data_IF_551031370236
#
_entry.id   IF_551031370236
#
_cell.length_a   1.000
_cell.length_b   1.000
_cell.length_c   1.000
_cell.angle_alpha   90.00
_cell.angle_beta   90.00
_cell.angle_gamma   90.00
#
_symmetry.space_group_name_H-M   'P 1'
#
loop_
_entity.id
_entity.type
_entity.pdbx_description
1 polymer ?
#
# COMPACT_ATOMS: atom_id res chain seq x y z
N UNK A 1 -14.09 -22.03 -18.98
CA UNK A 1 -12.53 -21.66 -18.24
C UNK A 1 -11.48 -21.23 -19.43
N UNK A 2 -11.24 -22.17 -20.45
CA UNK A 2 -10.69 -21.49 -20.85
C UNK A 2 -10.54 -20.04 -21.53
N UNK A 3 -11.96 -19.34 -22.05
CA UNK A 3 -11.95 -18.03 -22.21
C UNK A 3 -11.95 -16.75 -21.07
N UNK A 4 -11.81 -17.58 -20.06
CA UNK A 4 -11.32 -16.57 -18.84
C UNK A 4 -9.72 -16.60 -18.62
N UNK A 5 -9.11 -17.67 -19.15
CA UNK A 5 -7.41 -17.74 -19.33
C UNK A 5 -6.98 -16.83 -20.26
N UNK A 6 -7.61 -16.83 -21.07
CA UNK A 6 -7.39 -16.16 -22.55
C UNK A 6 -7.28 -14.73 -22.30
N UNK A 7 -8.73 -14.38 -21.58
CA UNK A 7 -8.68 -12.67 -21.10
C UNK A 7 -7.84 -12.60 -19.98
N UNK A 8 -7.52 -13.26 -19.44
CA UNK A 8 -6.40 -12.94 -18.23
C UNK A 8 -5.10 -12.70 -18.84
N UNK A 9 -4.88 -13.67 -20.02
CA UNK A 9 -3.42 -13.62 -20.32
C UNK A 9 -3.34 -12.43 -21.15
N UNK A 10 -4.03 -12.06 -21.79
CA UNK A 10 -4.61 -10.78 -22.40
C UNK A 10 -3.85 -9.67 -21.85
N UNK A 11 -4.58 -9.33 -20.42
CA UNK A 11 -4.74 -8.43 -19.12
C UNK A 11 -3.74 -8.39 -19.23
N UNK A 12 -2.62 -9.34 -18.68
CA UNK A 12 -1.62 -9.34 -17.82
C UNK A 12 -0.70 -9.16 -18.78
N UNK A 13 -0.42 -9.64 -20.19
CA UNK A 13 0.52 -9.41 -21.01
C UNK A 13 0.72 -7.99 -21.52
N UNK A 14 -0.86 -7.30 -21.24
CA UNK A 14 -0.68 -6.27 -21.77
C UNK A 14 -0.77 -4.82 -21.10
N UNK A 15 -1.03 -5.45 -19.68
CA UNK A 15 -1.08 -4.03 -18.90
C UNK A 15 -0.40 -4.49 -17.76
N UNK A 16 0.66 -4.95 -17.54
CA UNK A 16 2.14 -4.91 -16.36
C UNK A 16 2.90 -4.26 -17.13
N UNK A 17 3.16 -3.55 -16.27
CA UNK A 17 4.36 -2.34 -16.59
C UNK A 17 5.25 -2.42 -14.99
N UNK A 18 6.41 -1.56 -15.54
CA UNK A 18 7.58 -1.42 -14.60
C UNK A 18 6.92 -0.50 -13.61
N UNK A 19 6.12 0.46 -13.60
CA UNK A 19 5.52 1.31 -12.59
C UNK A 19 4.64 0.71 -11.89
N UNK A 20 3.40 -0.16 -12.54
CA UNK A 20 2.87 -0.91 -12.25
C UNK A 20 2.58 -2.44 -12.45
N UNK A 21 2.96 -3.01 -11.74
CA UNK A 21 3.54 -4.54 -11.97
C UNK A 21 2.15 -5.53 -11.56
N UNK A 22 1.77 -6.20 -12.42
CA UNK A 22 1.38 -7.64 -11.97
C UNK A 22 2.00 -8.74 -11.59
N UNK A 23 1.68 -9.58 -10.72
CA UNK A 23 2.00 -10.66 -10.27
C UNK A 23 1.39 -11.67 -9.99
N UNK A 24 1.62 -12.87 -10.38
CA UNK A 24 1.24 -14.10 -10.55
C UNK A 24 1.42 -15.06 -9.50
N UNK A 25 0.62 -14.85 -8.66
CA UNK A 25 0.59 -15.90 -7.28
C UNK A 25 -0.11 -17.33 -7.49
N UNK A 26 0.79 -18.40 -6.93
CA UNK A 26 0.01 -19.75 -6.69
C UNK A 26 -1.13 -19.71 -5.68
N UNK A 27 -2.53 -20.44 -6.09
CA UNK A 27 -3.36 -20.06 -4.88
C UNK A 27 -3.64 -21.20 -4.44
N UNK A 28 -3.18 -22.58 -4.80
CA UNK A 28 -3.45 -23.66 -4.45
C UNK A 28 -3.22 -24.22 -2.91
N UNK A 29 -2.06 -23.87 -2.10
CA UNK A 29 -1.95 -23.54 -0.92
C UNK A 29 -2.15 -21.92 -0.10
N UNK A 30 -3.39 -21.91 0.61
CA UNK A 30 -3.72 -20.54 1.46
C UNK A 30 -2.68 -19.51 1.80
N UNK A 31 -1.44 -20.77 3.00
CA UNK A 31 -0.22 -20.23 3.74
C UNK A 31 0.13 -19.29 2.57
N UNK A 32 0.71 -20.07 1.76
CA UNK A 32 1.68 -19.55 0.67
C UNK A 32 1.91 -18.20 -0.38
N UNK A 33 0.05 -18.62 -0.76
CA UNK A 33 -0.33 -17.26 -1.01
C UNK A 33 -0.28 -15.95 -0.15
N UNK A 34 -1.02 -16.21 0.61
CA UNK A 34 -0.82 -15.22 2.11
C UNK A 34 0.54 -14.67 2.19
N UNK A 35 1.43 -15.72 2.66
CA UNK A 35 2.87 -15.18 2.92
C UNK A 35 3.67 -14.22 1.50
N UNK A 36 2.88 -14.87 0.39
CA UNK A 36 3.52 -13.92 -0.73
C UNK A 36 3.04 -12.65 -1.19
N UNK A 37 2.08 -12.49 -0.82
CA UNK A 37 0.73 -11.03 -1.19
C UNK A 37 1.80 -10.32 0.06
N UNK A 38 1.65 -10.92 1.23
CA UNK A 38 2.51 -9.93 2.35
C UNK A 38 3.49 -9.68 2.13
N UNK A 39 4.37 -10.52 1.79
CA UNK A 39 5.71 -9.89 1.05
C UNK A 39 5.89 -9.02 0.29
N UNK A 40 5.23 -9.29 -0.65
CA UNK A 40 5.56 -8.07 -1.89
C UNK A 40 4.55 -6.78 -1.30
N UNK A 41 3.38 -6.30 -0.90
CA UNK A 41 2.65 -5.31 -0.17
C UNK A 41 4.03 -5.18 0.66
N UNK A 42 4.96 -5.70 1.62
CA UNK A 42 5.64 -5.07 2.77
C UNK A 42 6.56 -4.29 1.98
N UNK A 43 7.41 -5.65 0.89
CA UNK A 43 8.43 -4.91 -0.11
C UNK A 43 8.23 -3.79 -0.43
N UNK A 44 7.27 -3.74 -1.22
CA UNK A 44 6.40 -2.28 -2.18
C UNK A 44 6.29 -0.90 -1.08
N UNK A 45 6.01 -1.17 0.02
CA UNK A 45 5.57 0.14 1.03
C UNK A 45 6.64 0.62 2.01
N UNK A 46 8.04 -0.58 2.01
CA UNK A 46 8.93 -0.40 2.66
C UNK A 46 9.57 1.23 2.08
N UNK A 47 9.52 1.23 0.93
CA UNK A 47 10.57 2.47 0.34
C UNK A 47 9.40 3.77 0.46
N UNK A 48 8.46 3.83 1.12
CA UNK A 48 7.82 5.40 1.34
C UNK A 48 7.93 5.39 2.88
N UNK A 49 8.39 4.47 3.81
CA UNK A 49 7.95 4.64 5.14
C UNK A 49 8.55 5.32 5.73
N UNK A 50 9.65 6.59 5.17
CA UNK A 50 10.27 7.63 6.13
C UNK A 50 9.34 8.49 5.44
N UNK A 51 9.32 8.64 4.16
CA UNK A 51 7.79 9.84 3.70
C UNK A 51 6.87 9.71 4.57
N UNK A 52 6.36 8.01 4.75
CA UNK A 52 5.23 8.56 5.75
C UNK A 52 5.38 8.77 6.90
N UNK A 53 6.02 8.73 8.28
CA UNK A 53 6.52 8.57 9.03
C UNK A 53 6.51 9.91 8.97
N UNK A 54 7.34 10.96 8.45
CA UNK A 54 7.53 12.32 8.03
C UNK A 54 5.94 13.24 8.08
N UNK A 55 5.18 12.77 7.40
CA UNK A 55 3.95 13.12 7.27
C UNK A 55 3.07 13.06 8.81
N UNK A 56 3.42 11.84 9.11
CA UNK A 56 2.75 11.76 10.56
C UNK A 56 3.08 12.72 11.84
N UNK A 57 4.65 12.60 12.30
CA UNK A 57 4.94 13.62 12.40
C UNK A 57 4.88 15.12 13.01
N UNK A 58 4.81 15.55 10.97
CA UNK A 58 4.38 16.97 10.99
C UNK A 58 2.93 17.06 11.35
N UNK A 59 1.88 15.95 11.08
CA UNK A 59 0.11 15.95 11.52
C UNK A 59 0.42 15.93 13.25
N UNK A 60 1.09 15.41 13.62
CA UNK A 60 1.14 15.33 15.39
C UNK A 60 1.55 16.90 15.76
N UNK A 61 1.89 17.34 15.18
CA UNK A 61 2.86 18.91 15.48
C UNK A 61 2.00 20.09 15.40
N UNK A 62 1.25 19.87 14.25
CA UNK A 62 0.24 20.76 14.11
C UNK A 62 -1.18 20.83 14.70
N UNK A 63 -1.64 19.34 15.05
CA UNK A 63 -3.01 19.36 15.90
C UNK A 63 -2.24 19.43 17.75
N UNK A 64 -1.05 19.49 17.64
CA UNK A 64 -0.74 19.59 18.82
C UNK A 64 -0.84 21.38 19.66
N UNK A 65 -0.29 21.99 18.02
CA UNK A 65 -0.61 23.05 18.16
C UNK A 65 -1.68 24.00 18.11
N UNK A 66 -2.66 22.92 17.57
CA UNK A 66 -4.43 23.49 17.43
C UNK A 66 -4.89 23.29 18.66
N UNK A 67 -4.55 22.41 19.56
CA UNK A 67 -5.02 22.20 20.77
C UNK A 67 -4.70 22.83 21.97
N UNK A 68 -3.59 23.61 21.94
CA UNK A 68 -2.78 24.60 22.69
C UNK A 68 -3.58 25.85 22.43
N UNK A 69 -3.69 26.17 21.43
CA UNK A 69 -4.80 27.36 20.74
C UNK A 69 -6.16 27.17 20.98
N UNK A 70 -6.55 26.36 21.38
CA UNK A 70 -8.43 25.89 21.82
C UNK A 70 -8.13 26.23 23.72
N UNK A 71 -6.84 25.65 24.00
CA UNK A 71 -7.01 25.56 25.64
C UNK A 71 -6.31 26.34 26.17
N UNK A 72 -5.64 27.96 25.55
CA UNK A 72 -5.49 29.32 25.96
C UNK A 72 -6.69 29.47 26.51
N UNK A 73 -6.70 29.90 28.00
CA UNK A 73 -7.85 30.99 28.36
C UNK A 73 -8.10 32.15 28.06
N UNK A 74 -9.04 32.49 27.57
CA UNK A 74 -9.48 33.94 26.87
C UNK A 74 -9.60 34.38 28.15
N UNK A 75 -8.46 35.70 28.24
CA UNK A 75 -8.27 36.55 29.42
C UNK A 75 -9.98 37.48 30.07
#
# INVERSE_FOLDING_TARGET
WGAYQEAYEDALSRCSTDEAPWYIVPANKKWSRDLLVARTLVDTLRQYKDQLLDKLVLRGEQELARIEQIQKPAG
#
